data_IF_553782588115
#
_entry.id   IF_553782588115
#
_cell.length_a   1.000
_cell.length_b   1.000
_cell.length_c   1.000
_cell.angle_alpha   90.00
_cell.angle_beta   90.00
_cell.angle_gamma   90.00
#
_symmetry.space_group_name_H-M   'P 1'
#
loop_
_entity.id
_entity.type
_entity.pdbx_description
1 polymer ?
#
# COMPACT_ATOMS: atom_id res chain seq x y z
N UNK A 1 -13.80 -1.03 -32.89
CA UNK A 1 -12.13 -1.79 -32.83
C UNK A 1 -12.78 -1.75 -31.19
N UNK A 2 -12.20 -2.72 -31.14
CA UNK A 2 -11.71 -3.29 -29.95
C UNK A 2 -10.40 -3.69 -29.57
N UNK A 3 -9.79 -2.79 -28.37
CA UNK A 3 -9.02 -3.16 -27.87
C UNK A 3 -8.74 -2.71 -26.31
N UNK A 4 -9.56 -3.88 -25.55
CA UNK A 4 -9.42 -3.41 -23.94
C UNK A 4 -8.00 -3.21 -23.31
N UNK A 5 -7.63 -2.03 -23.24
CA UNK A 5 -6.72 -1.69 -22.16
C UNK A 5 -6.58 -1.83 -21.09
N UNK A 6 -6.26 -2.87 -20.55
CA UNK A 6 -6.52 -3.74 -18.94
C UNK A 6 -6.87 -2.37 -17.89
N UNK A 7 -7.59 -2.11 -17.55
CA UNK A 7 -7.64 -1.34 -16.08
C UNK A 7 -6.21 -1.68 -15.13
N UNK A 8 -5.63 -0.60 -15.36
CA UNK A 8 -4.82 -0.58 -14.27
C UNK A 8 -5.40 0.22 -13.11
N UNK A 9 -6.49 -0.35 -12.67
CA UNK A 9 -6.34 -0.81 -11.48
C UNK A 9 -5.47 0.06 -10.37
N UNK A 10 -4.73 1.25 -10.20
CA UNK A 10 -4.05 1.53 -9.10
C UNK A 10 -4.70 1.45 -8.17
N UNK A 11 -4.41 0.00 -7.78
CA UNK A 11 -5.15 -0.48 -6.75
C UNK A 11 -4.63 0.45 -4.90
N UNK A 12 -5.73 1.58 -5.07
CA UNK A 12 -5.05 2.03 -3.44
C UNK A 12 -4.98 1.91 -2.52
N UNK A 13 -4.23 1.93 -1.74
CA UNK A 13 -3.63 1.36 -0.37
C UNK A 13 -4.85 1.73 0.41
N UNK A 14 -5.47 0.80 1.08
CA UNK A 14 -6.33 0.93 2.39
C UNK A 14 -5.48 0.31 3.63
N UNK A 15 -6.68 0.91 4.42
CA UNK A 15 -6.24 0.04 6.04
C UNK A 15 -6.87 -1.54 6.18
N UNK A 16 -6.26 -1.80 6.28
CA UNK A 16 -6.23 -3.52 6.51
C UNK A 16 -4.55 -4.06 5.51
N UNK A 17 -4.41 -3.36 4.62
CA UNK A 17 -3.54 -4.28 3.51
C UNK A 17 -2.29 -4.30 4.12
N UNK A 18 -1.57 -5.85 3.78
CA UNK A 18 -0.07 -5.89 3.69
C UNK A 18 0.43 -5.21 2.59
N UNK A 19 2.09 -4.78 2.96
CA UNK A 19 2.75 -3.96 2.47
C UNK A 19 4.46 -4.10 2.34
N UNK A 20 5.32 -3.87 1.24
CA UNK A 20 6.46 -4.14 1.49
C UNK A 20 6.67 -2.33 1.56
N UNK A 21 7.53 -2.01 1.93
CA UNK A 21 8.21 -0.06 2.00
C UNK A 21 9.77 -0.55 1.20
N UNK A 22 9.93 0.34 -0.11
CA UNK A 22 11.53 0.03 -0.43
C UNK A 22 12.39 0.64 0.56
N UNK A 23 12.51 0.92 1.59
CA UNK A 23 13.74 1.86 2.38
C UNK A 23 13.34 0.50 3.97
N UNK A 24 12.65 -0.79 3.83
CA UNK A 24 12.50 -1.20 5.14
C UNK A 24 12.01 -2.83 4.74
N UNK A 25 13.17 -3.87 4.99
CA UNK A 25 12.93 -4.86 5.20
C UNK A 25 11.53 -5.40 5.93
N UNK A 26 10.62 -6.29 5.26
CA UNK A 26 9.67 -6.71 6.44
C UNK A 26 8.72 -6.58 5.56
N UNK A 27 6.99 -7.22 5.98
CA UNK A 27 6.02 -6.57 5.91
C UNK A 27 5.24 -6.15 6.85
N UNK A 28 4.63 -4.97 6.53
CA UNK A 28 3.80 -4.54 7.29
C UNK A 28 2.38 -3.94 7.27
N UNK A 29 1.45 -3.48 8.00
CA UNK A 29 -0.02 -3.90 7.62
C UNK A 29 -0.07 -1.83 7.54
N UNK A 30 -1.12 -1.84 6.82
CA UNK A 30 -1.50 -0.11 7.09
C UNK A 30 -2.59 -0.26 7.87
N UNK A 31 -2.33 0.80 8.80
CA UNK A 31 -3.17 1.26 9.79
C UNK A 31 -3.93 2.31 9.71
N UNK A 32 -3.38 3.22 9.12
CA UNK A 32 -4.08 4.43 8.84
C UNK A 32 -4.04 5.20 7.69
N UNK A 33 -4.57 6.02 7.03
CA UNK A 33 -4.26 6.32 5.59
C UNK A 33 -5.37 7.86 5.55
N UNK A 34 -4.34 9.05 5.45
CA UNK A 34 -4.85 10.38 5.58
C UNK A 34 -4.29 11.31 4.29
N UNK A 35 -5.14 12.02 3.63
CA UNK A 35 -4.74 13.14 2.65
C UNK A 35 -3.82 13.87 3.03
N UNK A 36 -3.15 13.91 1.71
CA UNK A 36 -1.74 15.29 2.14
C UNK A 36 -2.49 16.55 2.09
N UNK A 37 -2.24 17.22 2.72
CA UNK A 37 -2.55 18.74 3.21
C UNK A 37 -2.38 19.42 1.93
N UNK A 38 -1.09 19.30 1.09
CA UNK A 38 -0.73 19.80 -0.32
C UNK A 38 -1.94 19.92 -1.12
N UNK A 39 -2.09 20.71 -1.61
CA UNK A 39 -3.29 20.98 -3.03
C UNK A 39 -2.42 20.11 -4.53
N UNK A 40 -1.67 20.12 -4.41
CA UNK A 40 -0.68 19.73 -6.28
C UNK A 40 -0.04 18.18 -5.75
N UNK A 41 -0.40 17.60 -4.72
CA UNK A 41 0.40 16.53 -4.70
C UNK A 41 -0.79 15.06 -4.25
N UNK A 42 -0.91 14.74 -5.55
CA UNK A 42 -1.58 12.93 -5.74
C UNK A 42 -1.07 12.26 -5.12
N UNK A 43 -0.87 11.97 -3.78
CA UNK A 43 -0.34 11.08 -3.03
C UNK A 43 -1.05 11.23 -1.40
N UNK A 44 -0.91 9.73 -0.53
CA UNK A 44 -1.32 9.71 0.88
C UNK A 44 -0.17 9.66 1.53
N UNK A 45 -0.32 10.15 2.93
CA UNK A 45 -0.01 9.52 4.50
C UNK A 45 -0.69 8.18 4.47
N UNK A 46 0.48 7.62 4.79
CA UNK A 46 -0.63 5.86 5.34
C UNK A 46 0.76 5.81 6.39
N UNK A 47 0.39 5.15 7.29
CA UNK A 47 0.71 4.94 8.88
C UNK A 47 0.50 3.11 8.01
N UNK A 48 2.43 2.70 8.56
CA UNK A 48 2.52 0.74 8.29
C UNK A 48 2.81 0.90 9.59
N UNK A 49 2.65 -0.66 10.42
CA UNK A 49 2.87 -1.11 11.04
C UNK A 49 3.60 -2.56 10.76
N UNK A 50 4.70 -2.80 11.56
CA UNK A 50 5.21 -4.60 11.57
C UNK A 50 4.52 -5.44 12.24
N UNK A 51 4.90 -6.18 12.71
CA UNK A 51 4.67 -7.35 13.73
C UNK A 51 4.90 -7.31 14.96
N UNK A 52 6.67 -6.72 14.90
CA UNK A 52 7.01 -6.43 16.17
C UNK A 52 6.71 -4.87 16.62
N UNK A 53 5.70 -4.27 16.18
CA UNK A 53 5.21 -3.14 16.32
C UNK A 53 5.64 -1.41 16.21
N UNK A 54 7.01 -1.61 15.34
CA UNK A 54 7.38 -0.54 14.40
C UNK A 54 6.12 0.37 13.59
N UNK A 55 6.04 1.92 14.09
CA UNK A 55 5.49 2.06 13.05
C UNK A 55 6.14 3.05 12.28
N UNK A 56 5.23 3.42 11.15
CA UNK A 56 5.96 4.27 10.10
C UNK A 56 5.31 5.54 9.49
N UNK A 57 5.26 6.73 9.08
CA UNK A 57 4.53 7.25 8.57
C UNK A 57 5.41 7.41 7.36
N UNK A 58 4.58 6.85 6.31
CA UNK A 58 5.55 7.12 4.57
C UNK A 58 4.39 7.72 3.85
N UNK A 59 4.89 7.29 2.23
CA UNK A 59 3.87 8.04 1.13
C UNK A 59 3.57 6.56 0.67
N UNK A 60 1.87 6.82 0.39
CA UNK A 60 1.67 5.35 -0.71
C UNK A 60 2.26 5.00 -1.67
N UNK A 61 3.34 6.13 -2.31
CA UNK A 61 3.74 5.71 -3.44
C UNK A 61 5.17 5.03 -3.13
N UNK A 62 5.99 5.18 -1.87
CA UNK A 62 6.67 4.74 -1.10
C UNK A 62 6.84 3.08 -0.90
N UNK A 63 5.30 2.50 -1.01
CA UNK A 63 4.99 1.26 -0.73
C UNK A 63 4.66 0.40 -1.99
N UNK A 64 4.58 -0.72 -1.83
CA UNK A 64 3.59 -2.10 -2.35
C UNK A 64 3.23 -2.73 -1.51
N UNK A 65 1.69 -3.09 -1.85
CA UNK A 65 0.71 -4.26 -2.13
C UNK A 65 1.33 -5.69 -2.23
N UNK A 66 1.54 -6.29 -1.11
CA UNK A 66 1.59 -7.70 -1.02
C UNK A 66 0.40 -8.73 -1.35
N UNK A 67 0.26 -9.02 -2.87
CA UNK A 67 -0.95 -9.77 -2.75
C UNK A 67 -1.09 -10.53 -1.58
N UNK A 68 -2.82 -11.37 -1.11
CA UNK A 68 -2.73 -12.39 -0.25
C UNK A 68 -2.44 -13.38 -0.48
N UNK A 69 -1.65 -14.19 0.51
CA UNK A 69 -1.05 -15.29 0.07
C UNK A 69 -2.24 -16.27 -0.76
N UNK A 70 -2.11 -16.17 -2.03
CA UNK A 70 -3.14 -17.52 -2.24
C UNK A 70 -2.81 -18.85 -1.32
N UNK A 71 -3.72 -19.29 -0.73
CA UNK A 71 -3.49 -20.28 -0.14
C UNK A 71 -3.47 -21.22 -0.78
N UNK A 72 -1.91 -22.01 -1.33
CA UNK A 72 -1.47 -22.81 -2.08
C UNK A 72 -2.16 -24.21 -1.95
N UNK A 73 -3.55 -24.07 -2.51
CA UNK A 73 -4.29 -25.42 -2.38
C UNK A 73 -3.50 -26.43 -2.32
N UNK A 74 -3.40 -27.14 -1.23
CA UNK A 74 -3.05 -28.69 -0.78
C UNK A 74 -3.75 -29.57 -1.46
#
# INVERSE_FOLDING_TARGET
MQAESSERREESIAVGDEVVHQGHPGRFRVVAVRPRPAMNVYSNIVTIRSDSGVELEVLDTTVRKVPPREQAAT
#
